data_IF_274821678172
#
_entry.id   IF_274821678172
#
_cell.length_a   1.000
_cell.length_b   1.000
_cell.length_c   1.000
_cell.angle_alpha   90.00
_cell.angle_beta   90.00
_cell.angle_gamma   90.00
#
_symmetry.space_group_name_H-M   'P 1'
#
loop_
_entity.id
_entity.type
_entity.pdbx_description
1 polymer ?
#
# COMPACT_ATOMS: atom_id res chain seq x y z
N UNK A 1 -10.42 0.02 15.50
CA UNK A 1 -9.45 -0.70 14.61
C UNK A 1 -8.43 -1.30 15.20
N UNK A 2 -7.76 -1.03 16.46
CA UNK A 2 -6.60 -1.43 17.33
C UNK A 2 -7.22 -3.32 17.47
N UNK A 3 -8.12 -3.31 17.82
CA UNK A 3 -8.62 -4.80 18.08
C UNK A 3 -8.95 -5.61 16.84
N UNK A 4 -9.35 -4.88 15.89
CA UNK A 4 -9.72 -5.75 14.39
C UNK A 4 -8.16 -6.08 14.08
N UNK A 5 -7.45 -5.54 14.09
CA UNK A 5 -5.49 -5.84 13.80
C UNK A 5 -4.92 -6.59 14.38
N UNK A 6 -5.78 -6.77 15.73
CA UNK A 6 -4.65 -7.99 16.71
C UNK A 6 -5.33 -9.08 16.93
N UNK A 7 -6.62 -8.93 17.12
CA UNK A 7 -7.60 -9.70 17.21
C UNK A 7 -8.40 -10.68 15.78
N UNK A 8 -7.93 -10.23 14.71
CA UNK A 8 -8.84 -10.97 13.46
C UNK A 8 -7.06 -11.82 12.89
N UNK A 9 -7.83 -12.67 12.06
CA UNK A 9 -6.53 -13.92 11.54
C UNK A 9 -6.00 -12.51 10.17
N UNK A 10 -5.85 -11.16 10.06
CA UNK A 10 -5.18 -10.96 8.60
C UNK A 10 -4.15 -10.52 8.98
N UNK A 11 -3.15 -10.92 10.22
CA UNK A 11 -1.63 -11.05 10.31
C UNK A 11 -1.40 -12.47 10.34
N UNK A 12 -2.22 -13.70 10.42
CA UNK A 12 -2.02 -14.71 10.23
C UNK A 12 -2.23 -14.99 8.48
N UNK A 13 -3.08 -14.64 7.81
CA UNK A 13 -3.36 -14.29 6.18
C UNK A 13 -2.44 -13.68 5.55
N UNK A 14 -1.54 -12.42 6.24
CA UNK A 14 -0.56 -11.73 5.54
C UNK A 14 0.65 -13.04 5.64
N UNK A 15 1.08 -13.64 6.83
CA UNK A 15 1.88 -14.34 7.00
C UNK A 15 2.26 -15.11 5.81
N UNK A 16 0.94 -16.08 5.69
CA UNK A 16 1.07 -17.40 4.78
C UNK A 16 1.11 -16.74 3.44
N UNK A 17 0.46 -15.74 3.01
CA UNK A 17 0.85 -14.81 1.64
C UNK A 17 2.12 -14.65 1.22
N UNK A 18 2.47 -13.74 2.02
CA UNK A 18 3.89 -13.40 2.12
C UNK A 18 5.04 -14.01 1.89
N UNK A 19 4.68 -15.00 2.57
CA UNK A 19 5.60 -16.90 3.24
C UNK A 19 6.46 -16.44 3.65
N UNK A 20 6.22 -15.77 4.71
CA UNK A 20 6.76 -15.20 5.67
C UNK A 20 6.31 -16.06 7.44
N UNK A 21 7.57 -16.10 8.15
CA UNK A 21 7.18 -16.80 9.40
C UNK A 21 6.64 -16.06 10.12
N UNK A 22 6.63 -14.51 10.40
CA UNK A 22 5.29 -13.29 11.08
C UNK A 22 5.16 -12.29 10.05
N UNK A 23 4.25 -11.88 10.86
CA UNK A 23 4.03 -10.55 10.38
C UNK A 23 3.84 -9.36 11.58
N UNK A 24 4.12 -8.05 11.27
CA UNK A 24 4.30 -6.60 11.97
C UNK A 24 3.50 -5.76 11.29
N UNK A 25 2.69 -5.50 11.68
CA UNK A 25 1.68 -4.02 11.18
C UNK A 25 3.19 -2.72 11.22
N UNK A 26 2.83 -2.17 9.95
CA UNK A 26 3.57 -1.33 9.25
C UNK A 26 2.93 0.23 9.79
N UNK A 27 1.97 -0.08 9.37
CA UNK A 27 0.59 1.03 9.34
C UNK A 27 -0.56 0.89 9.01
N UNK A 28 -1.57 1.82 9.41
CA UNK A 28 -3.23 1.70 8.60
C UNK A 28 -3.36 3.20 7.77
N UNK A 29 -4.51 3.09 7.56
CA UNK A 29 -5.60 4.27 6.80
C UNK A 29 -6.92 3.86 6.83
N UNK A 30 -8.05 4.77 7.21
CA UNK A 30 -9.15 4.71 6.50
C UNK A 30 -9.28 5.58 5.40
N UNK A 31 -9.66 5.22 4.09
CA UNK A 31 -9.49 5.78 3.23
C UNK A 31 -10.90 5.91 2.64
N UNK A 32 -11.35 7.12 2.92
CA UNK A 32 -12.39 7.95 2.06
C UNK A 32 -12.33 8.49 0.94
N UNK A 33 -13.83 8.35 1.01
CA UNK A 33 -14.25 9.29 -1.26
C UNK A 33 -15.42 9.77 -0.70
N UNK A 34 -15.79 10.77 -0.61
CA UNK A 34 -16.95 11.54 -0.25
C UNK A 34 -17.69 11.45 -2.00
N UNK A 35 -19.13 11.81 -1.27
CA UNK A 35 -19.91 11.47 -2.51
C UNK A 35 -20.17 12.76 -3.11
N UNK A 36 -19.84 12.13 -5.34
CA UNK A 36 -19.84 13.70 -6.37
C UNK A 36 -17.79 13.92 -6.03
N UNK A 37 -17.09 13.09 -5.28
CA UNK A 37 -15.69 13.70 -5.16
C UNK A 37 -15.24 13.49 -6.66
N UNK A 38 -14.34 14.75 -6.54
CA UNK A 38 -13.40 14.85 -7.96
C UNK A 38 -12.06 14.18 -7.91
N UNK A 39 -11.71 13.59 -6.65
CA UNK A 39 -10.60 13.10 -6.43
C UNK A 39 -10.05 11.40 -6.83
N UNK A 40 -9.36 11.60 -7.87
CA UNK A 40 -8.56 10.43 -7.76
C UNK A 40 -7.48 9.94 -6.88
N UNK A 41 -7.59 8.68 -7.29
CA UNK A 41 -6.45 8.23 -6.50
C UNK A 41 -5.61 7.72 -7.95
N UNK A 42 -4.37 8.63 -7.57
CA UNK A 42 -3.02 8.06 -9.12
C UNK A 42 -2.25 6.73 -8.75
N UNK A 43 -2.24 6.50 -10.03
CA UNK A 43 -1.51 5.56 -10.13
C UNK A 43 0.01 5.04 -9.50
N UNK A 44 0.21 4.28 -8.77
CA UNK A 44 1.15 4.75 -7.93
C UNK A 44 1.74 3.33 -7.41
N UNK A 45 2.72 3.34 -6.68
CA UNK A 45 3.36 1.81 -6.03
C UNK A 45 3.23 2.62 -4.60
N UNK A 46 2.90 1.69 -3.22
CA UNK A 46 3.48 2.16 -1.73
C UNK A 46 5.15 2.22 -1.64
N UNK A 47 5.40 1.10 -2.24
CA UNK A 47 6.75 0.73 -1.13
C UNK A 47 7.97 2.02 -1.26
N UNK A 48 7.86 2.86 -2.62
CA UNK A 48 8.48 4.16 -2.96
C UNK A 48 8.41 5.03 -1.61
N UNK A 49 6.87 5.17 -1.03
CA UNK A 49 6.97 6.22 -0.15
C UNK A 49 7.22 5.67 1.15
N UNK A 50 7.64 4.72 1.68
CA UNK A 50 7.94 4.01 2.91
C UNK A 50 9.47 3.85 2.90
N UNK A 51 10.11 4.07 4.57
CA UNK A 51 11.57 3.46 4.98
C UNK A 51 10.87 2.20 5.13
N UNK A 52 10.96 1.55 3.84
CA UNK A 52 10.98 -0.08 3.87
C UNK A 52 12.05 -0.35 2.85
N UNK A 53 12.63 -1.64 2.89
CA UNK A 53 12.93 -2.77 1.99
C UNK A 53 12.96 -3.91 2.35
N UNK A 54 13.00 -4.60 1.37
CA UNK A 54 12.38 -6.50 0.98
C UNK A 54 11.59 -6.61 0.14
N UNK A 55 10.81 -7.92 0.04
CA UNK A 55 9.44 -8.27 -0.74
C UNK A 55 8.14 -8.88 0.23
N UNK A 56 8.53 -9.54 1.24
CA UNK A 56 7.69 -9.80 1.83
C UNK A 56 6.59 -8.44 2.63
N UNK A 57 5.93 -8.16 2.06
CA UNK A 57 5.34 -6.68 1.97
C UNK A 57 3.86 -6.63 1.28
N UNK A 58 2.83 -6.45 2.39
CA UNK A 58 1.53 -6.81 1.99
C UNK A 58 0.54 -5.48 2.19
N UNK A 59 -0.51 -5.25 1.70
CA UNK A 59 -1.41 -4.54 1.79
C UNK A 59 -2.79 -4.62 1.64
N UNK A 60 -3.74 -5.22 2.69
CA UNK A 60 -5.00 -5.43 2.17
C UNK A 60 -5.88 -3.87 2.44
N UNK A 61 -6.79 -3.97 1.49
CA UNK A 61 -7.55 -2.98 1.50
C UNK A 61 -9.08 -4.22 1.65
N UNK A 62 -9.87 -3.58 2.53
CA UNK A 62 -11.21 -3.91 2.98
C UNK A 62 -12.02 -2.84 2.62
N UNK A 63 -13.02 -3.08 1.55
CA UNK A 63 -13.83 -2.02 2.01
C UNK A 63 -14.85 -1.87 2.95
N UNK A 64 -15.30 -1.05 3.61
CA UNK A 64 -16.25 -0.63 4.85
C UNK A 64 -17.68 -0.18 4.38
N UNK A 65 -18.14 0.25 2.91
CA UNK A 65 -18.96 0.43 2.48
C UNK A 65 -19.37 -0.61 1.00
N UNK A 66 -20.33 -0.83 0.37
CA UNK A 66 -20.99 -1.25 -0.72
C UNK A 66 -19.46 -0.63 -2.12
N UNK A 67 -19.07 -1.29 -2.30
CA UNK A 67 -18.06 -0.47 -3.63
C UNK A 67 -18.66 -0.77 -4.91
N UNK A 68 -18.67 0.27 -5.83
CA UNK A 68 -19.15 0.54 -7.07
C UNK A 68 -17.93 -0.10 -8.30
N UNK A 69 -17.78 -0.83 -9.03
CA UNK A 69 -16.71 -1.54 -9.71
C UNK A 69 -15.91 0.14 -9.86
N UNK A 70 -17.00 1.29 -10.65
CA UNK A 70 -16.06 2.75 -11.27
C UNK A 70 -15.24 3.26 -10.37
N UNK A 71 -15.29 3.17 -9.19
CA UNK A 71 -14.91 3.56 -7.85
C UNK A 71 -13.91 3.09 -7.13
N UNK A 72 -13.98 1.41 -7.57
CA UNK A 72 -13.53 0.60 -6.93
C UNK A 72 -11.31 0.92 -7.13
N UNK A 73 -10.99 -0.03 -6.25
CA UNK A 73 -9.46 0.10 -6.17
C UNK A 73 -9.25 -1.18 -7.78
N UNK A 74 -7.51 -0.71 -8.42
CA UNK A 74 -7.60 -0.92 -9.71
C UNK A 74 -6.03 -1.33 -9.37
N UNK A 75 -5.69 -2.51 -10.21
CA UNK A 75 -4.34 -3.13 -9.37
C UNK A 75 -4.20 -3.50 -11.00
N UNK A 76 -2.30 -3.04 -11.40
CA UNK A 76 -2.19 -3.62 -12.43
C UNK A 76 -0.99 -5.33 -12.33
N UNK A 77 -1.81 -6.37 -12.66
CA UNK A 77 -1.18 -7.29 -12.40
C UNK A 77 0.47 -7.08 -13.03
N UNK A 78 0.95 -7.99 -12.51
CA UNK A 78 2.31 -8.15 -12.75
C UNK A 78 3.66 -6.99 -12.80
N UNK A 79 3.11 -5.59 -11.83
CA UNK A 79 3.17 -4.55 -11.43
C UNK A 79 4.82 -4.66 -10.68
N UNK A 80 5.06 -5.32 -9.60
CA UNK A 80 5.51 -5.69 -8.87
C UNK A 80 7.17 -6.07 -9.36
N UNK A 81 6.68 -7.05 -10.77
CA UNK A 81 7.91 -7.20 -11.25
C UNK A 81 8.59 -6.21 -12.56
N UNK A 82 8.39 -5.11 -12.09
CA UNK A 82 8.73 -3.93 -13.37
C UNK A 82 10.02 -3.81 -12.52
N UNK A 83 10.86 -3.57 -13.35
CA UNK A 83 12.78 -3.31 -12.98
C UNK A 83 12.84 -2.14 -12.20
N UNK A 84 12.44 -1.21 -11.99
CA UNK A 84 12.66 -0.75 -11.33
C UNK A 84 11.40 0.13 -10.95
N UNK A 85 10.82 0.30 -9.17
CA UNK A 85 10.30 1.71 -8.67
C UNK A 85 10.12 2.69 -9.38
N UNK A 86 8.68 3.11 -9.82
CA UNK A 86 7.63 4.05 -9.95
C UNK A 86 8.29 5.27 -8.95
N UNK A 87 8.32 6.22 -9.71
CA UNK A 87 9.10 7.65 -9.43
C UNK A 87 7.55 8.01 -8.76
N UNK A 88 7.77 8.13 -7.10
CA UNK A 88 7.17 8.85 -5.97
C UNK A 88 7.35 10.25 -6.49
N UNK A 89 5.27 10.51 -6.32
CA UNK A 89 4.88 12.28 -6.50
C UNK A 89 4.34 12.69 -5.40
N UNK A 90 3.99 14.08 -5.41
CA UNK A 90 3.24 14.94 -4.58
C UNK A 90 1.98 14.84 -5.56
N UNK A 91 1.17 14.13 -4.80
CA UNK A 91 -0.28 14.47 -5.11
C UNK A 91 -0.89 15.24 -5.65
N UNK A 92 -0.63 16.56 -4.78
CA UNK A 92 -1.33 18.02 -4.83
C UNK A 92 -0.54 18.77 -6.08
N UNK A 93 0.57 18.31 -6.43
CA UNK A 93 1.26 19.11 -7.58
C UNK A 93 2.33 18.12 -8.43
N UNK A 94 2.09 17.33 -8.65
CA UNK A 94 2.91 16.43 -9.49
C UNK A 94 4.31 16.39 -9.23
N UNK A 95 5.15 17.16 -8.21
CA UNK A 95 6.25 17.42 -7.73
C UNK A 95 6.86 15.76 -7.45
N UNK A 96 8.47 15.81 -7.30
CA UNK A 96 9.12 14.60 -7.18
C UNK A 96 8.73 14.35 -5.71
N UNK A 97 8.60 13.30 -5.27
CA UNK A 97 8.84 13.22 -3.41
C UNK A 97 10.32 13.42 -2.91
N UNK A 98 11.51 12.89 -3.60
CA UNK A 98 12.70 12.82 -3.62
C UNK A 98 13.89 13.44 -4.14
N UNK A 99 14.56 14.38 -3.80
CA UNK A 99 15.54 14.95 -4.64
C UNK A 99 16.15 14.41 -6.17
N UNK A 100 16.79 12.71 -5.59
CA UNK A 100 17.47 12.43 -6.38
C UNK A 100 16.50 10.75 -6.60
N UNK A 101 16.15 10.80 -8.10
CA UNK A 101 15.50 10.09 -8.72
C UNK A 101 16.29 8.37 -9.64
N UNK A 102 17.19 8.62 -9.90
CA UNK A 102 18.07 7.85 -10.60
C UNK A 102 17.34 6.16 -10.09
N UNK A 103 17.17 6.05 -9.13
CA UNK A 103 16.45 4.56 -8.29
C UNK A 103 15.19 4.42 -9.31
N UNK A 104 14.48 5.30 -9.82
CA UNK A 104 13.49 5.29 -9.86
C UNK A 104 12.82 4.82 -11.95
N UNK A 105 11.54 4.70 -11.97
CA UNK A 105 11.45 4.76 -13.11
C UNK A 105 10.10 5.62 -13.48
N UNK A 106 9.86 6.52 -14.79
CA UNK A 106 8.57 7.02 -14.75
C UNK A 106 7.22 5.50 -14.77
N UNK A 107 6.19 5.96 -14.35
CA UNK A 107 5.00 5.25 -14.77
C UNK A 107 4.98 5.43 -15.80
N UNK A 108 4.92 3.56 -16.91
CA UNK A 108 4.47 4.06 -18.74
C UNK A 108 3.86 4.40 -18.91
N UNK A 109 3.39 4.99 -20.14
CA UNK A 109 1.82 5.42 -20.44
C UNK A 109 0.92 4.03 -20.26
N UNK A 110 -0.27 4.87 -20.31
CA UNK A 110 -1.61 3.67 -19.85
C UNK A 110 -1.44 2.64 -21.11
N UNK A 111 -1.63 3.07 -21.96
CA UNK A 111 -1.82 2.17 -22.95
C UNK A 111 -0.91 0.67 -22.74
N UNK A 112 -0.15 1.09 -22.80
CA UNK A 112 1.31 -0.46 -21.95
C UNK A 112 0.66 -1.19 -20.94
N UNK A 113 0.25 -0.59 -19.76
CA UNK A 113 -0.26 -1.49 -18.76
C UNK A 113 -2.03 -2.15 -19.07
N UNK A 114 -2.35 -1.03 -19.98
CA UNK A 114 -4.43 -1.12 -19.52
C UNK A 114 -4.64 -2.47 -19.60
N UNK A 115 -4.25 -3.41 -20.22
CA UNK A 115 -4.64 -4.77 -20.75
C UNK A 115 -4.65 -5.72 -18.98
N UNK A 116 -3.34 -5.08 -18.15
CA UNK A 116 -3.25 -5.91 -17.16
C UNK A 116 -4.13 -5.08 -15.88
N UNK A 117 -4.73 -4.26 -15.83
CA UNK A 117 -5.69 -4.02 -14.80
C UNK A 117 -6.73 -5.06 -14.71
N UNK A 118 -6.75 -4.97 -13.58
CA UNK A 118 -7.65 -5.58 -12.23
C UNK A 118 -8.09 -4.95 -11.45
N UNK A 119 -9.56 -5.36 -11.85
CA UNK A 119 -10.65 -4.54 -10.47
C UNK A 119 -11.43 -5.70 -9.92
N UNK A 120 -11.22 -5.66 -8.41
CA UNK A 120 -11.44 -7.08 -7.94
C UNK A 120 -13.30 -6.65 -7.63
N UNK A 121 -13.84 -7.58 -7.93
CA UNK A 121 -15.36 -7.42 -7.49
C UNK A 121 -15.49 -8.01 -5.64
N UNK A 122 -15.29 -7.17 -4.80
CA UNK A 122 -15.47 -6.93 -3.66
C UNK A 122 -16.80 -7.06 -3.03
N UNK A 123 -17.18 -7.67 -2.14
CA UNK A 123 -18.30 -7.52 -1.11
C UNK A 123 -18.31 -7.10 0.19
N UNK A 124 -19.07 -6.00 1.19
CA UNK A 124 -18.33 -6.17 2.50
C UNK A 124 -18.41 -7.70 2.67
N UNK A 125 -16.62 -8.07 3.60
CA UNK A 125 -16.13 -8.79 4.81
C UNK A 125 -15.35 -9.57 3.36
N UNK A 126 -15.17 -8.96 2.28
CA UNK A 126 -14.19 -9.61 1.70
C UNK A 126 -12.96 -8.58 2.00
N UNK A 127 -11.43 -8.95 1.27
CA UNK A 127 -10.22 -8.49 1.47
C UNK A 127 -9.37 -8.52 0.18
N UNK A 128 -8.76 -7.49 -0.28
CA UNK A 128 -7.57 -7.88 -1.39
C UNK A 128 -6.07 -7.76 -0.44
N UNK A 129 -5.74 -8.39 -0.79
CA UNK A 129 -4.05 -8.31 -0.25
C UNK A 129 -3.00 -8.46 -1.79
N UNK A 130 -2.15 -6.76 -1.73
CA UNK A 130 -1.37 -6.96 -2.87
C UNK A 130 0.04 -6.33 -2.31
N UNK A 131 0.83 -6.79 -2.53
CA UNK A 131 2.68 -6.14 -2.35
C UNK A 131 2.68 -4.63 -2.55
N UNK A 132 3.72 -4.28 -1.73
CA UNK A 132 3.87 -2.69 -1.71
C UNK A 132 4.09 -2.19 -3.36
N UNK A 133 4.47 -3.22 -4.75
CA UNK A 133 5.35 -3.12 -4.99
C UNK A 133 4.32 -2.86 -6.74
N UNK A 134 3.14 -3.26 -6.06
CA UNK A 134 1.78 -2.93 -7.38
C UNK A 134 1.45 -1.78 -7.73
N UNK A 135 1.68 -1.57 -8.59
CA UNK A 135 1.05 -0.69 -9.31
C UNK A 135 -0.62 -0.47 -9.45
N UNK A 136 -1.45 0.49 -8.47
CA UNK A 136 -2.26 0.32 -7.66
C UNK A 136 -3.28 2.17 -8.12
N UNK A 137 -4.52 2.02 -8.05
CA UNK A 137 -5.04 3.34 -8.05
C UNK A 137 -6.85 2.97 -8.19
N UNK A 138 -7.48 4.70 -8.10
CA UNK A 138 -8.68 4.54 -8.16
C UNK A 138 -9.38 5.85 -8.52
N UNK A 139 -10.37 5.57 -9.07
CA UNK A 139 -10.81 7.10 -10.09
C UNK A 139 -11.78 7.55 -9.01
N UNK A 140 -12.17 8.96 -9.24
CA UNK A 140 -13.17 9.52 -8.86
C UNK A 140 -14.47 8.66 -7.80
N UNK A 141 -14.86 9.07 -6.75
CA UNK A 141 -16.24 8.79 -6.26
C UNK A 141 -17.60 9.43 -7.08
N UNK A 142 -17.91 9.27 -7.99
CA UNK A 142 -18.77 10.16 -8.81
C UNK A 142 -20.06 9.67 -8.46
N UNK A 143 -20.74 8.75 -7.38
CA UNK A 143 -22.14 8.32 -6.42
C UNK A 143 -22.57 9.32 -5.88
N UNK A 144 -23.52 8.97 -5.25
CA UNK A 144 -24.21 9.82 -4.39
C UNK A 144 -24.01 8.72 -2.84
N UNK A 145 -23.09 7.84 -2.99
CA UNK A 145 -22.70 7.14 -1.37
C UNK A 145 -21.58 7.44 -1.34
N UNK A 146 -20.71 7.76 -0.30
CA UNK A 146 -19.63 7.77 0.34
C UNK A 146 -18.81 6.43 0.12
N UNK A 147 -17.32 6.26 -0.19
CA UNK A 147 -17.20 5.01 -0.38
C UNK A 147 -15.91 5.35 0.97
N UNK A 148 -15.76 4.03 1.98
CA UNK A 148 -14.44 4.50 2.95
C UNK A 148 -14.35 2.84 2.61
N UNK A 149 -12.46 2.69 2.93
CA UNK A 149 -11.98 1.65 3.30
C UNK A 149 -11.02 1.50 4.10
N UNK A 150 -10.81 0.14 4.79
CA UNK A 150 -9.81 0.38 5.77
C UNK A 150 -8.39 -0.60 4.84
N UNK A 151 -7.51 0.07 5.01
CA UNK A 151 -6.25 -0.40 4.45
C UNK A 151 -4.93 -0.90 5.21
N UNK A 152 -4.82 -2.01 6.07
CA UNK A 152 -3.74 -2.37 6.57
C UNK A 152 -2.29 -2.56 5.52
N UNK A 153 -1.23 -2.28 6.26
CA UNK A 153 -0.09 -2.84 5.60
C UNK A 153 0.51 -3.31 6.67
N UNK A 154 1.32 -4.86 6.30
CA UNK A 154 1.86 -6.26 6.28
C UNK A 154 3.29 -5.81 6.61
N UNK A 155 4.25 -6.38 6.72
CA UNK A 155 5.80 -6.39 6.76
C UNK A 155 6.06 -7.78 7.07
N UNK A 156 6.99 -8.16 6.61
CA UNK A 156 7.72 -9.96 7.02
C UNK A 156 8.88 -9.97 7.59
N UNK A 157 9.78 -10.94 7.58
CA UNK A 157 10.98 -11.31 7.85
C UNK A 157 12.05 -11.02 6.88
N UNK A 158 11.86 -10.58 6.16
CA UNK A 158 13.09 -10.17 4.89
C UNK A 158 12.89 -9.02 4.82
N UNK A 159 12.00 -7.69 5.53
CA UNK A 159 11.66 -6.87 5.48
C UNK A 159 12.91 -5.78 6.58
N UNK A 160 13.61 -4.60 6.13
CA UNK A 160 14.74 -3.92 7.15
C UNK A 160 14.46 -2.71 6.47
N UNK A 161 14.21 -1.65 7.45
CA UNK A 161 14.48 -0.19 7.50
C UNK A 161 15.65 0.12 6.14
N UNK A 162 15.00 1.16 5.41
CA UNK A 162 15.37 2.01 4.79
C UNK A 162 15.35 3.09 4.72
N UNK A 163 16.01 4.44 4.92
CA UNK A 163 16.71 5.86 4.84
C UNK A 163 17.02 5.91 3.22
N UNK A 164 15.67 6.82 2.64
CA UNK A 164 15.56 6.58 1.21
C UNK A 164 16.49 8.45 1.19
N UNK A 165 16.50 9.16 2.05
CA UNK A 165 17.44 10.37 1.91
C UNK A 165 16.11 11.73 2.20
N UNK A 166 14.54 11.04 2.65
CA UNK A 166 13.78 12.37 2.25
C UNK A 166 12.60 11.52 3.16
N UNK A 167 11.40 12.39 3.20
CA UNK A 167 10.26 12.35 3.80
C UNK A 167 9.38 10.49 3.78
N UNK A 168 9.11 10.22 4.36
CA UNK A 168 8.14 9.04 4.79
C UNK A 168 6.90 9.59 4.64
N UNK A 169 6.16 8.32 4.51
CA UNK A 169 4.47 8.64 4.28
C UNK A 169 4.07 7.21 4.90
N UNK A 170 3.52 7.26 5.89
CA UNK A 170 3.63 7.92 6.86
C UNK A 170 5.28 8.30 7.47
N UNK A 171 4.84 9.74 8.26
CA UNK A 171 6.21 9.74 8.58
C UNK A 171 6.37 8.92 10.04
N UNK A 172 7.56 9.06 10.57
CA UNK A 172 8.33 8.19 11.62
C UNK A 172 8.83 8.76 12.35
N UNK A 173 8.97 10.03 12.90
CA UNK A 173 9.31 10.85 13.54
C UNK A 173 10.30 10.30 15.24
N UNK A 174 11.19 10.43 15.12
CA UNK A 174 11.91 10.00 16.05
C UNK A 174 12.45 8.08 15.73
N UNK A 175 12.02 7.81 15.01
CA UNK A 175 12.46 6.34 14.87
C UNK A 175 13.97 6.66 14.42
N UNK A 176 15.02 5.92 15.13
CA UNK A 176 16.42 5.93 15.48
C UNK A 176 16.70 4.60 15.21
N UNK A 177 16.83 4.36 13.46
CA UNK A 177 17.33 3.14 12.66
C UNK A 177 18.05 3.34 11.55
N UNK A 178 19.19 2.62 11.02
CA UNK A 178 20.08 2.72 10.16
C UNK A 178 19.54 1.76 9.17
N UNK A 179 19.94 2.03 7.56
CA UNK A 179 19.46 1.12 6.34
C UNK A 179 20.47 -0.19 6.83
N UNK A 180 19.20 -1.34 6.73
CA UNK A 180 19.72 -2.73 6.76
C UNK A 180 19.25 -3.18 8.40
N UNK A 181 18.95 -2.28 9.51
CA UNK A 181 18.77 -2.52 10.72
C UNK A 181 17.07 -3.12 10.52
N UNK A 182 16.70 -4.20 11.39
CA UNK A 182 15.61 -4.98 11.67
C UNK A 182 14.52 -4.08 12.28
N UNK A 183 13.03 -4.31 11.52
CA UNK A 183 11.87 -3.10 11.89
C UNK A 183 11.62 -3.90 13.45
N UNK A 184 11.76 -2.45 14.38
CA UNK A 184 11.50 -2.83 15.79
C UNK A 184 10.13 -2.51 16.35
N UNK A 185 9.78 -3.57 17.05
CA UNK A 185 8.48 -4.15 17.63
C UNK A 185 7.76 -2.72 18.01
N UNK A 186 8.28 -2.48 19.15
CA UNK A 186 7.67 -0.99 19.69
C UNK A 186 7.47 0.41 18.71
N UNK A 187 7.80 0.25 17.36
CA UNK A 187 7.14 1.06 16.29
C UNK A 187 6.52 -0.12 15.24
N UNK A 188 6.46 -1.15 15.38
CA UNK A 188 6.07 -2.34 13.83
C UNK A 188 5.81 -3.06 14.88
N UNK A 189 4.75 -3.26 15.43
CA UNK A 189 4.25 -4.17 16.37
C UNK A 189 3.83 -5.49 15.68
N UNK A 190 4.43 -6.86 16.40
CA UNK A 190 4.22 -7.79 15.48
C UNK A 190 2.65 -8.98 15.76
N UNK A 191 1.80 -8.76 14.50
CA UNK A 191 0.73 -9.48 14.56
C UNK A 191 0.88 -10.60 14.55
N UNK A 192 1.16 -11.56 14.19
CA UNK A 192 1.58 -13.46 14.24
C UNK A 192 2.83 -13.49 14.18
N UNK A 193 3.66 -14.55 14.51
CA UNK A 193 4.47 -15.22 14.69
C UNK A 193 4.21 -16.62 15.02
N UNK A 194 4.87 -18.23 14.03
CA UNK A 194 4.55 -18.82 13.34
C UNK A 194 5.66 -19.80 14.91
#
# INVERSE_FOLDING_TARGET
FKDFVFKSKLGFYASKLMKSKQSQLFHDHVLVKEPGSSIVTPWHQDKPYYCVDGNDTGSFWIPLDEVDQKNNLKLVLGSHKWPKLIRPTKWSNNQSWYQDNSLFMDLPKFEEFKQDILIPELNLGDAVLFNFKIVHGSSANKTLKQRRAFSMRFIGDDVRFLDRGGPTSPPFDGISLNSGDLMREDWFPKVFNS
#
